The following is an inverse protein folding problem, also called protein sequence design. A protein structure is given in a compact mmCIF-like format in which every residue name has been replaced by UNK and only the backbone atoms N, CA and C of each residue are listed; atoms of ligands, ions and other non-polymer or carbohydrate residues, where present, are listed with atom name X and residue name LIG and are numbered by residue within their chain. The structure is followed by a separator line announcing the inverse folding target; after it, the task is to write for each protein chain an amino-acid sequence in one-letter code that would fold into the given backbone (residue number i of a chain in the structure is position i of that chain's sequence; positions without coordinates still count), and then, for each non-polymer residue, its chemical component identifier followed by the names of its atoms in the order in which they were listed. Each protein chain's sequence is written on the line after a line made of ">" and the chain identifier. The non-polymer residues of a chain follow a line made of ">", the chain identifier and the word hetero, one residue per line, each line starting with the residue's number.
data_IF_757988949667
#
_entry.id   IF_757988949667
#
_cell.length_a   1.000
_cell.length_b   1.000
_cell.length_c   1.000
_cell.angle_alpha   90.00
_cell.angle_beta   90.00
_cell.angle_gamma   90.00
#
_symmetry.space_group_name_H-M   'P 1'
#
loop_
_entity.id
_entity.type
_entity.pdbx_description
1 polymer ?
#
# COMPACT_ATOMS: atom_id res chain seq x y z
N UNK A 1 13.23 -0.65 23.06
CA UNK A 1 13.54 -1.23 22.18
C UNK A 1 13.63 -0.67 21.55
N UNK A 2 15.29 -0.85 19.86
CA UNK A 2 15.71 0.05 19.26
C UNK A 2 15.31 -0.47 18.10
N UNK A 3 15.47 0.56 16.64
CA UNK A 3 14.98 -0.23 14.76
C UNK A 3 16.19 -1.29 14.90
N UNK A 4 17.31 -0.96 15.32
CA UNK A 4 18.08 -2.21 15.15
C UNK A 4 18.33 -3.07 15.93
N UNK A 5 17.49 -3.29 16.83
CA UNK A 5 17.34 -4.57 17.81
C UNK A 5 15.65 -5.34 17.12
N UNK A 6 14.90 -5.11 16.67
CA UNK A 6 14.08 -5.20 15.45
C UNK A 6 14.66 -6.09 14.17
N UNK A 7 15.63 -5.14 13.91
CA UNK A 7 16.26 -5.46 12.25
C UNK A 7 16.75 -6.80 12.81
N UNK A 8 17.65 -6.94 13.53
CA UNK A 8 18.53 -8.04 14.02
C UNK A 8 17.13 -9.55 14.48
N UNK A 9 16.26 -9.19 15.19
CA UNK A 9 15.19 -10.31 15.12
C UNK A 9 14.64 -10.64 14.02
N UNK A 10 14.24 -10.22 13.26
CA UNK A 10 13.50 -10.09 11.75
C UNK A 10 14.28 -11.05 10.99
N UNK A 11 15.91 -10.42 11.00
CA UNK A 11 16.89 -10.84 10.10
C UNK A 11 17.38 -12.89 10.50
N UNK A 12 17.59 -12.77 12.38
CA UNK A 12 17.35 -14.35 12.58
C UNK A 12 16.29 -15.28 12.38
N UNK A 13 14.52 -14.75 12.43
CA UNK A 13 13.43 -15.19 12.35
C UNK A 13 13.44 -15.81 10.64
N UNK A 14 13.70 -14.92 9.76
CA UNK A 14 14.50 -15.12 7.81
C UNK A 14 15.42 -16.48 8.13
N UNK A 15 16.39 -16.36 8.69
CA UNK A 15 17.47 -17.22 8.88
C UNK A 15 16.72 -18.38 9.02
N UNK A 16 16.02 -18.42 9.81
CA UNK A 16 15.08 -19.97 10.36
C UNK A 16 14.16 -20.49 9.58
N UNK A 17 13.74 -19.18 9.49
CA UNK A 17 12.68 -19.98 7.93
C UNK A 17 12.15 -18.53 6.91
N UNK A 18 12.64 -18.59 5.84
CA UNK A 18 12.76 -17.65 4.74
C UNK A 18 11.20 -17.05 4.36
N UNK A 19 10.59 -17.63 4.12
CA UNK A 19 8.95 -17.98 3.72
C UNK A 19 8.39 -17.22 4.92
N UNK A 20 8.79 -15.67 5.16
CA UNK A 20 8.01 -15.37 6.02
C UNK A 20 7.59 -14.14 5.65
N UNK A 21 6.14 -13.13 5.06
CA UNK A 21 6.15 -12.13 4.61
C UNK A 21 5.61 -11.23 5.57
N UNK A 22 5.46 -11.26 6.86
CA UNK A 22 5.31 -10.01 8.08
C UNK A 22 6.97 -9.76 7.98
N UNK A 23 8.12 -11.28 8.33
CA UNK A 23 9.35 -10.70 8.53
C UNK A 23 9.79 -9.62 7.01
N UNK A 24 9.71 -10.14 5.99
CA UNK A 24 10.36 -9.05 4.85
C UNK A 24 9.58 -8.23 4.72
N UNK A 25 7.95 -7.57 5.05
CA UNK A 25 7.20 -6.59 4.87
C UNK A 25 7.65 -5.88 5.82
N UNK A 26 8.25 -5.96 7.04
CA UNK A 26 8.27 -5.24 8.63
C UNK A 26 10.32 -4.79 7.86
N UNK A 27 11.03 -5.68 7.51
CA UNK A 27 12.21 -5.45 7.22
C UNK A 27 12.47 -4.11 6.23
N UNK A 28 11.42 -4.20 5.18
CA UNK A 28 11.49 -3.13 4.17
C UNK A 28 10.95 -1.99 4.85
N UNK A 29 10.23 -1.94 5.41
CA UNK A 29 10.25 -0.54 6.21
C UNK A 29 10.66 0.24 7.39
N UNK A 30 11.47 -1.08 8.16
CA UNK A 30 12.30 -0.64 9.11
C UNK A 30 13.81 -0.27 8.13
N UNK A 31 14.23 -0.29 6.85
CA UNK A 31 15.18 -0.09 5.92
C UNK A 31 15.26 1.06 4.95
N UNK A 32 13.93 0.97 4.89
CA UNK A 32 13.55 1.94 3.35
C UNK A 32 14.26 3.57 3.35
N UNK A 33 14.68 3.95 4.07
CA UNK A 33 15.41 5.34 4.26
C UNK A 33 17.03 4.94 4.34
N UNK A 34 17.19 3.70 5.44
CA UNK A 34 18.82 3.51 5.15
C UNK A 34 19.71 2.95 4.11
N UNK A 35 19.05 1.75 4.08
CA UNK A 35 19.57 0.57 3.24
C UNK A 35 18.09 0.55 2.31
N UNK A 36 18.40 1.45 1.46
CA UNK A 36 16.91 1.13 -0.07
C UNK A 36 17.07 0.16 -0.96
N UNK A 37 17.94 -0.07 -1.24
CA UNK A 37 18.26 -1.61 -2.53
C UNK A 37 18.02 -2.71 -1.56
N UNK A 38 18.50 -2.82 -0.21
CA UNK A 38 17.99 -4.43 0.55
C UNK A 38 16.25 -4.55 1.12
N UNK A 39 15.83 -3.11 1.13
CA UNK A 39 14.37 -2.47 1.70
C UNK A 39 13.83 -3.29 0.22
N UNK A 40 14.06 -2.63 -1.09
CA UNK A 40 13.39 -3.17 -2.19
C UNK A 40 13.49 -4.55 -2.46
N UNK A 41 14.95 -5.62 -2.18
CA UNK A 41 14.83 -6.89 -1.95
C UNK A 41 13.56 -7.67 -1.04
N UNK A 42 13.95 -6.92 0.14
CA UNK A 42 12.67 -7.78 1.23
C UNK A 42 11.06 -7.20 0.42
N UNK A 43 10.85 -5.86 0.33
CA UNK A 43 9.63 -5.51 -0.19
C UNK A 43 9.33 -6.66 -1.93
N UNK A 44 9.98 -6.99 -2.49
CA UNK A 44 10.06 -7.83 -3.60
C UNK A 44 9.62 -9.59 -3.14
N UNK A 45 10.38 -9.93 -1.95
CA UNK A 45 10.01 -10.97 -1.28
C UNK A 45 8.53 -11.02 -0.96
N UNK A 46 8.26 -9.75 -0.30
CA UNK A 46 6.93 -9.81 0.47
C UNK A 46 5.77 -10.08 -0.53
N UNK A 47 6.18 -9.16 -2.07
CA UNK A 47 4.90 -9.21 -2.92
C UNK A 47 5.33 -10.72 -3.62
N UNK A 48 6.27 -11.74 -3.22
CA UNK A 48 6.33 -13.19 -4.14
C UNK A 48 5.47 -14.09 -2.96
N UNK A 49 5.68 -14.09 -1.70
CA UNK A 49 4.92 -14.43 -0.64
C UNK A 49 3.00 -14.42 -0.26
N UNK A 50 3.13 -13.11 -0.51
CA UNK A 50 1.49 -12.45 -0.74
C UNK A 50 1.61 -11.46 -1.58
N UNK A 51 1.38 -11.27 -3.14
CA UNK A 51 1.31 -10.21 -3.92
C UNK A 51 0.25 -9.68 -4.18
N UNK A 52 -0.81 -9.87 -3.12
CA UNK A 52 -1.87 -8.73 -3.19
C UNK A 52 -1.73 -7.55 -1.48
N UNK A 53 -0.87 -7.86 -1.09
CA UNK A 53 -0.34 -7.30 0.43
C UNK A 53 -0.50 -5.84 0.07
N UNK A 54 -1.24 -5.39 0.69
CA UNK A 54 -1.26 -3.84 0.47
C UNK A 54 -0.30 -3.27 1.19
N UNK A 55 0.42 -1.80 0.50
CA UNK A 55 1.57 -1.29 0.98
C UNK A 55 2.75 -1.33 0.69
N UNK A 56 3.07 -2.72 0.35
CA UNK A 56 4.34 -3.87 -0.54
C UNK A 56 4.64 -2.80 -1.42
N UNK A 57 3.91 -2.82 -2.79
CA UNK A 57 3.87 -2.03 -3.82
C UNK A 57 4.33 -0.03 -3.16
N UNK A 58 3.50 0.11 -2.82
CA UNK A 58 4.41 1.76 -2.18
C UNK A 58 5.73 1.66 -1.30
N UNK A 59 5.78 0.26 -0.91
CA UNK A 59 7.21 0.26 -0.26
C UNK A 59 8.25 0.15 -0.88
N UNK A 60 7.98 -0.66 -2.28
CA UNK A 60 8.97 -0.90 -3.43
C UNK A 60 9.25 0.62 -3.69
N UNK A 61 8.26 1.04 -4.57
CA UNK A 61 7.94 2.81 -4.66
C UNK A 61 8.90 3.76 -4.00
N UNK A 62 9.00 4.11 -2.77
CA UNK A 62 9.64 4.46 -1.69
C UNK A 62 11.06 3.94 -2.04
N UNK A 63 11.11 2.91 -1.67
CA UNK A 63 12.78 2.11 -1.87
C UNK A 63 13.16 2.36 -2.75
N UNK A 64 12.85 2.67 -4.29
CA UNK A 64 13.84 3.30 -5.54
C UNK A 64 13.08 4.99 -5.62
N UNK A 65 12.49 5.88 -4.89
CA UNK A 65 12.92 6.88 -4.87
C UNK A 65 14.15 7.39 -4.35
N UNK A 66 13.97 6.30 -3.29
CA UNK A 66 15.33 6.28 -1.98
C UNK A 66 16.65 5.92 -3.13
N UNK A 67 16.58 5.28 -3.60
CA UNK A 67 17.53 4.70 -5.16
C UNK A 67 18.04 5.96 -5.78
N UNK A 68 17.26 6.73 -6.21
CA UNK A 68 17.25 8.04 -7.79
C UNK A 68 17.19 7.15 -8.66
N UNK A 69 15.38 6.28 -8.77
CA UNK A 69 15.16 5.58 -9.67
C UNK A 69 13.68 5.73 -9.77
N UNK A 70 13.24 7.16 -10.12
CA UNK A 70 11.90 7.86 -10.30
C UNK A 70 11.17 6.97 -11.23
N UNK A 71 11.90 6.44 -12.40
CA UNK A 71 10.53 5.80 -13.54
C UNK A 71 10.26 4.30 -12.55
N UNK A 72 11.15 4.09 -11.85
CA UNK A 72 10.94 2.42 -11.62
C UNK A 72 9.95 2.63 -9.92
N UNK A 73 9.81 3.88 -9.58
CA UNK A 73 9.25 4.40 -8.28
C UNK A 73 7.83 4.66 -8.87
N UNK A 74 7.91 5.29 -10.11
CA UNK A 74 6.39 6.02 -10.21
C UNK A 74 5.90 4.21 -11.06
N UNK A 75 6.78 3.20 -11.25
CA UNK A 75 5.97 1.75 -12.01
C UNK A 75 5.30 1.69 -10.54
N UNK A 76 6.38 1.45 -9.21
CA UNK A 76 5.90 0.52 -8.13
C UNK A 76 4.12 1.50 -7.80
N UNK A 77 4.45 3.06 -7.75
CA UNK A 77 2.73 3.16 -7.00
C UNK A 77 2.20 2.75 -8.24
N UNK A 78 1.95 2.59 -9.67
CA UNK A 78 1.15 2.30 -10.53
C UNK A 78 0.39 0.93 -9.94
N UNK A 79 1.09 -0.29 -9.32
CA UNK A 79 1.19 -1.20 -9.02
C UNK A 79 0.63 -1.50 -7.67
N UNK A 80 0.96 -0.24 -7.03
CA UNK A 80 0.08 -0.47 -5.55
C UNK A 80 -1.89 0.12 -5.87
N UNK A 81 -1.68 1.40 -6.86
CA UNK A 81 -3.24 1.55 -7.23
C UNK A 81 -4.10 0.44 -8.10
N UNK A 82 -3.41 -0.57 -8.86
CA UNK A 82 -3.62 -1.94 -9.43
C UNK A 82 -3.88 -2.81 -8.13
N UNK A 83 -3.32 -2.73 -7.23
CA UNK A 83 -3.48 -4.06 -5.97
C UNK A 83 -4.36 -3.83 -4.89
N UNK A 84 -4.47 -2.08 -4.78
CA UNK A 84 -5.46 -1.17 -3.77
C UNK A 84 -6.45 0.19 -4.44
N UNK A 85 -7.06 -0.12 -5.06
CA UNK A 85 -7.44 0.99 -6.08
C UNK A 85 -7.66 1.96 -5.42
N UNK A 86 -8.21 2.27 -4.16
CA UNK A 86 -8.57 3.47 -3.10
C UNK A 86 -6.47 4.05 -2.53
N UNK A 87 -5.94 3.48 -3.40
CA UNK A 87 -4.58 4.21 -3.31
C UNK A 87 -4.52 5.47 -4.57
N UNK A 88 -5.60 5.48 -5.21
CA UNK A 88 -5.58 6.74 -6.01
C UNK A 88 -5.86 8.37 -5.45
N UNK A 89 -6.30 7.82 -3.89
CA UNK A 89 -7.25 8.81 -3.49
C UNK A 89 -6.17 8.86 -2.37
N UNK A 90 -5.16 8.32 -2.06
CA UNK A 90 -4.55 8.63 -1.10
C UNK A 90 -3.98 9.77 -0.37
N UNK A 91 -3.99 10.31 0.98
CA UNK A 91 -3.08 11.42 0.98
C UNK A 91 -1.80 11.54 0.90
N UNK A 92 -1.37 10.44 0.63
CA UNK A 92 0.40 10.01 0.29
C UNK A 92 0.58 11.00 -0.82
N UNK A 93 -0.23 11.10 -1.32
CA UNK A 93 -0.49 12.12 -2.99
C UNK A 93 0.34 13.86 -2.64
N UNK A 94 -0.46 14.14 -1.40
CA UNK A 94 0.02 15.77 -0.61
C UNK A 94 1.12 15.77 -0.36
N UNK A 95 2.00 14.21 0.01
CA UNK A 95 3.44 14.52 0.38
C UNK A 95 4.48 14.92 -0.55
N UNK A 96 5.42 15.96 -0.35
CA UNK A 96 6.16 16.56 -1.78
C UNK A 96 6.73 15.32 -2.79
N UNK A 97 7.14 14.52 -1.41
CA UNK A 97 8.42 13.24 -2.78
C UNK A 97 7.29 12.83 -3.43
N UNK A 98 5.91 12.40 -3.38
CA UNK A 98 4.95 11.87 -4.16
C UNK A 98 4.91 12.30 -4.88
N UNK A 99 3.75 13.10 -4.83
CA UNK A 99 3.58 14.89 -5.85
C UNK A 99 4.36 14.95 -6.62
N UNK A 100 5.75 14.91 -6.54
CA UNK A 100 6.67 14.93 -8.01
C UNK A 100 6.87 13.95 -8.79
N UNK A 101 6.40 12.62 -8.43
CA UNK A 101 5.91 11.14 -8.68
C UNK A 101 4.89 11.14 -9.42
N UNK A 102 4.10 11.85 -9.49
CA UNK A 102 1.84 11.79 -9.56
C UNK A 102 1.77 11.57 -10.79
N UNK A 103 2.60 12.88 -11.62
CA UNK A 103 2.39 12.48 -12.72
C UNK A 103 2.67 11.36 -13.92
N UNK A 104 4.12 10.97 -13.19
CA UNK A 104 4.80 10.10 -14.02
C UNK A 104 3.94 8.81 -13.33
N UNK A 105 3.06 8.41 -12.49
CA UNK A 105 3.05 7.33 -11.48
C UNK A 105 1.31 7.04 -12.31
N UNK A 106 0.90 7.79 -12.73
CA UNK A 106 -0.42 8.08 -13.66
C UNK A 106 -0.39 8.03 -14.84
N UNK A 107 0.94 8.12 -15.32
CA UNK A 107 1.51 7.47 -16.92
C UNK A 107 1.46 5.84 -17.17
N UNK A 108 2.53 5.42 -15.96
CA UNK A 108 2.64 4.15 -15.62
C UNK A 108 1.67 3.11 -15.42
N UNK A 109 0.74 3.92 -14.23
CA UNK A 109 -0.86 3.31 -14.56
C UNK A 109 -1.68 2.77 -16.07
N UNK A 110 -1.78 3.92 -16.36
CA UNK A 110 -2.39 4.10 -17.81
C UNK A 110 -1.41 3.06 -18.62
N UNK A 111 -0.09 2.62 -18.50
CA UNK A 111 0.46 1.62 -19.65
C UNK A 111 0.03 0.84 -19.16
N UNK A 112 -0.21 0.31 -17.51
CA UNK A 112 -0.08 -1.06 -17.48
C UNK A 112 -1.44 -1.64 -17.71
N UNK A 113 -2.59 -0.82 -17.53
CA UNK A 113 -3.92 -0.86 -18.25
C UNK A 113 -4.36 -1.45 -19.25
N UNK A 114 -3.49 -0.86 -20.24
CA UNK A 114 -3.41 -0.95 -21.53
C UNK A 114 -3.14 -2.46 -22.01
N UNK A 115 -2.17 -2.82 -21.25
CA UNK A 115 -1.11 -4.40 -21.27
C UNK A 115 -2.13 -5.37 -20.66
N UNK A 116 -3.02 -5.27 -20.04
CA UNK A 116 -3.69 -6.06 -18.72
C UNK A 116 -4.55 -6.77 -20.28
N UNK A 117 -4.36 -8.01 -19.95
CA UNK A 117 -5.67 -9.03 -21.19
C UNK A 117 -7.30 -8.41 -20.98
N UNK A 118 -8.11 -9.02 -21.80
CA UNK A 118 -9.37 -8.46 -21.55
C UNK A 118 -10.46 -8.76 -20.45
N UNK A 119 -9.87 -8.93 -19.41
CA UNK A 119 -10.03 -8.82 -18.11
C UNK A 119 -10.34 -6.87 -17.99
N UNK A 120 -11.97 -6.42 -18.39
CA UNK A 120 -12.17 -5.16 -18.75
C UNK A 120 -11.81 -4.87 -17.00
N UNK A 121 -10.93 -3.99 -16.68
CA UNK A 121 -10.86 -2.86 -15.54
C UNK A 121 -12.47 -2.02 -15.38
N UNK A 122 -12.62 -2.21 -14.13
CA UNK A 122 -14.08 -1.68 -13.89
C UNK A 122 -14.13 -0.42 -14.78
N UNK A 123 -15.54 -0.46 -15.04
CA UNK A 123 -15.68 1.35 -16.26
C UNK A 123 -14.84 2.28 -15.13
N UNK A 124 -15.28 2.53 -14.27
CA UNK A 124 -14.37 3.46 -13.33
C UNK A 124 -13.16 3.86 -12.43
N UNK A 125 -12.33 2.61 -13.40
CA UNK A 125 -11.02 2.88 -12.71
C UNK A 125 -9.94 3.19 -13.87
N UNK A 126 -9.27 4.65 -13.88
CA UNK A 126 -8.38 5.22 -14.21
C UNK A 126 -7.44 5.80 -13.73
N UNK A 127 -6.41 5.93 -14.65
CA UNK A 127 -5.32 6.97 -14.12
C UNK A 127 -5.68 8.34 -13.56
N UNK A 128 -6.63 8.86 -14.27
CA UNK A 128 -7.30 10.00 -14.16
C UNK A 128 -7.50 10.50 -12.78
N UNK A 129 -7.77 9.47 -12.09
CA UNK A 129 -8.64 9.81 -10.92
C UNK A 129 -7.47 9.67 -9.61
N UNK A 130 -5.89 9.66 -10.28
CA UNK A 130 -4.84 9.05 -9.58
C UNK A 130 -4.71 10.82 -8.52
N UNK A 131 -4.44 10.66 -7.34
CA UNK A 131 -4.26 12.00 -6.24
C UNK A 131 -4.91 12.56 -6.57
N UNK A 132 -6.67 12.38 -6.84
CA UNK A 132 -7.35 13.13 -6.75
C UNK A 132 -8.01 13.03 -5.01
N UNK A 133 -7.27 13.39 -4.36
CA UNK A 133 -7.61 13.19 -2.97
C UNK A 133 -8.36 14.44 -2.40
N UNK A 134 -9.49 14.44 -1.97
CA UNK A 134 -10.78 15.18 -1.30
C UNK A 134 -10.29 15.99 -0.51
N UNK A 135 -10.39 17.32 -0.65
CA UNK A 135 -10.59 18.35 0.37
C UNK A 135 -11.67 18.27 1.35
N UNK A 136 -11.15 17.91 3.04
CA UNK A 136 -12.03 17.59 4.21
C UNK A 136 -12.97 18.58 3.99
N UNK A 137 -14.72 18.08 5.08
CA UNK A 137 -14.21 17.18 6.11
C UNK A 137 -15.27 16.29 5.30
N UNK A 138 -14.83 14.94 6.00
CA UNK A 138 -14.87 14.27 7.00
C UNK A 138 -16.07 13.51 7.56
N UNK A 139 -16.57 12.28 7.32
CA UNK A 139 -17.37 11.76 7.80
C UNK A 139 -16.72 11.61 9.66
N UNK A 140 -17.19 12.96 10.04
CA UNK A 140 -17.47 12.70 11.57
C UNK A 140 -18.39 12.14 12.06
N UNK A 141 -18.02 10.79 12.62
CA UNK A 141 -19.02 9.40 13.15
C UNK A 141 -18.09 9.25 14.55
N UNK A 142 -19.25 9.02 15.49
CA UNK A 142 -18.92 8.45 16.96
C UNK A 142 -19.13 6.64 16.94
N UNK A 143 -18.04 6.46 16.91
CA UNK A 143 -17.71 4.79 16.92
C UNK A 143 -17.66 4.81 18.29
N UNK A 144 -18.74 3.23 18.44
CA UNK A 144 -18.09 2.61 19.81
C UNK A 144 -17.17 1.23 20.22
N UNK A 145 -16.94 1.09 20.94
CA UNK A 145 -15.75 0.22 21.03
C UNK A 145 -16.12 -0.66 22.37
N UNK A 146 -16.60 -1.92 22.38
CA UNK A 146 -16.29 -2.64 23.77
C UNK A 146 -14.81 -2.61 23.88
N UNK A 147 -14.51 -2.44 25.45
CA UNK A 147 -13.06 -2.48 25.98
C UNK A 147 -12.92 -3.74 25.66
N UNK A 148 -11.76 -4.41 25.57
CA UNK A 148 -11.17 -5.81 25.81
C UNK A 148 -11.59 -6.07 26.93
N UNK A 149 -12.41 -7.53 27.25
CA UNK A 149 -12.79 -7.86 28.18
C UNK A 149 -11.10 -8.60 29.87
N UNK A 150 -10.47 -8.24 28.73
CA UNK A 150 -9.01 -9.36 29.30
C UNK A 150 -8.45 -8.28 31.04
N UNK A 151 -8.80 -7.15 30.98
CA UNK A 151 -8.69 -6.67 32.00
C UNK A 151 -9.58 -6.14 33.35
N UNK A 152 -10.95 -6.64 33.07
CA UNK A 152 -11.72 -6.63 34.04
C UNK A 152 -11.90 -7.58 35.54
N UNK A 153 -11.07 -7.09 36.44
CA UNK A 153 -11.41 -8.63 37.92
C UNK A 153 -12.28 -8.77 38.05
N UNK A 154 -13.42 -7.86 38.08
CA UNK A 154 -14.54 -8.05 38.14
C UNK A 154 -15.80 -8.51 36.97
N UNK A 155 -16.18 -9.22 37.18
CA UNK A 155 -17.23 -9.70 36.15
C UNK A 155 -18.71 -9.60 36.31
N UNK A 156 -19.14 -8.86 37.29
CA UNK A 156 -20.40 -8.22 37.49
C UNK A 156 -21.07 -6.80 36.48
N UNK A 157 -19.62 -6.16 36.79
CA UNK A 157 -19.19 -5.14 35.71
C UNK A 157 -19.71 -5.18 34.14
N UNK A 158 -20.50 -4.23 33.75
CA UNK A 158 -20.55 -4.25 32.19
C UNK A 158 -19.26 -3.44 31.39
N UNK A 159 -19.20 -4.42 30.20
CA UNK A 159 -17.66 -3.51 29.55
C UNK A 159 -17.58 -2.59 29.50
N UNK A 160 -16.97 -1.21 29.51
CA UNK A 160 -17.00 0.25 29.19
C UNK A 160 -16.63 -0.28 27.84
N UNK A 161 -17.81 1.23 27.54
CA UNK A 161 -17.70 1.90 26.07
C UNK A 161 -16.62 2.59 25.73
N UNK A 162 -15.25 2.79 25.03
CA UNK A 162 -14.60 3.29 24.30
C UNK A 162 -15.39 4.21 23.44
N UNK A 163 -15.70 5.31 24.16
CA UNK A 163 -16.13 6.29 22.87
C UNK A 163 -14.89 7.22 22.04
N UNK A 164 -14.61 7.23 20.24
CA UNK A 164 -13.67 8.31 20.39
C UNK A 164 -14.02 8.95 18.79
N UNK A 165 -14.26 10.27 18.31
CA UNK A 165 -14.84 10.73 17.32
C UNK A 165 -13.92 10.64 16.01
N UNK A 166 -14.24 9.81 15.34
CA UNK A 166 -13.50 9.13 14.05
C UNK A 166 -13.74 10.12 13.04
N UNK A 167 -12.44 10.47 12.17
CA UNK A 167 -12.75 11.68 11.03
C UNK A 167 -11.83 10.82 10.30
N UNK A 168 -12.93 10.22 9.29
CA UNK A 168 -12.57 9.69 7.98
C UNK A 168 -12.98 10.61 6.66
N UNK A 169 -12.06 10.86 5.71
CA UNK A 169 -12.04 11.22 4.46
C UNK A 169 -13.73 10.62 3.79
N UNK A 170 -14.26 11.36 3.34
CA UNK A 170 -15.21 11.34 2.19
C UNK A 170 -14.81 10.67 1.17
N UNK A 171 -15.22 9.41 1.10
CA UNK A 171 -14.91 8.10 0.42
C UNK A 171 -14.50 8.85 -0.82
N UNK A 172 -13.58 8.58 -1.79
CA UNK A 172 -12.99 9.28 -3.31
C UNK A 172 -14.24 8.46 -4.10
N UNK A 173 -15.34 9.53 -4.66
CA UNK A 173 -16.18 8.93 -5.71
C UNK A 173 -17.41 9.41 -5.92
N UNK A 174 -18.49 10.29 -6.61
CA UNK A 174 -19.56 9.82 -6.80
C UNK A 174 -20.32 9.23 -6.68
N UNK A 175 -21.50 8.93 -6.12
CA UNK A 175 -22.37 8.00 -6.01
C UNK A 175 -22.37 7.51 -7.10
N UNK A 176 -22.37 6.52 -7.35
CA UNK A 176 -22.75 5.64 -9.00
C UNK A 176 -21.60 4.27 -9.67
N UNK A 177 -20.78 4.45 -9.21
CA UNK A 177 -19.94 2.76 -9.12
C UNK A 177 -18.81 2.89 -7.85
N UNK A 178 -18.50 2.32 -6.92
CA UNK A 178 -17.23 2.16 -5.82
C UNK A 178 -15.86 1.85 -6.81
N UNK A 179 -14.90 2.14 -6.93
CA UNK A 179 -13.72 1.50 -7.08
C UNK A 179 -13.46 0.24 -6.58
N UNK A 180 -12.87 -0.66 -7.66
CA UNK A 180 -12.65 -2.45 -7.80
C UNK A 180 -12.30 -2.92 -6.09
N UNK A 181 -13.02 -3.36 -5.72
CA UNK A 181 -12.51 -3.92 -4.55
C UNK A 181 -10.92 -4.29 -4.42
N UNK A 182 -10.11 -4.15 -2.95
CA UNK A 182 -8.70 -5.02 -3.11
C UNK A 182 -8.39 -6.20 -3.74
N UNK A 183 -7.49 -6.43 -4.67
CA UNK A 183 -7.48 -8.12 -5.17
C UNK A 183 -8.05 -8.44 -6.05
N UNK A 184 -9.00 -7.43 -6.69
CA UNK A 184 -9.68 -7.30 -8.07
C UNK A 184 -9.00 -7.85 -9.43
N UNK A 185 -7.52 -8.07 -9.42
CA UNK A 185 -6.38 -8.28 -10.01
C UNK A 185 -5.79 -9.41 -9.46
N UNK A 186 -5.59 -10.72 -10.44
CA UNK A 186 -5.07 -11.79 -10.01
C UNK A 186 -4.03 -12.14 -9.86
N UNK A 187 -3.04 -12.39 -8.60
CA UNK A 187 -1.87 -12.65 -8.03
C UNK A 187 -1.10 -12.82 -9.28
N UNK A 188 -0.74 -13.66 -9.96
CA UNK A 188 0.04 -14.20 -11.00
C UNK A 188 0.11 -12.55 -11.68
N UNK A 189 -0.64 -12.00 -12.09
CA UNK A 189 -1.15 -11.02 -13.16
C UNK A 189 -0.23 -10.28 -12.40
N UNK A 190 -0.17 -9.73 -11.31
CA UNK A 190 0.41 -8.57 -10.32
C UNK A 190 1.82 -8.69 -10.23
N UNK A 191 2.24 -9.94 -9.92
CA UNK A 191 3.24 -10.94 -10.31
C UNK A 191 4.23 -10.91 -11.53
N UNK A 192 3.81 -10.92 -12.41
CA UNK A 192 4.30 -10.79 -14.02
C UNK A 192 4.00 -8.72 -14.47
N UNK A 193 3.12 -8.63 -13.75
CA UNK A 193 3.74 -7.06 -13.89
C UNK A 193 4.56 -6.57 -13.22
N UNK A 194 4.88 -7.04 -11.89
CA UNK A 194 6.12 -6.68 -10.93
C UNK A 194 7.77 -7.16 -11.75
N UNK A 195 7.37 -8.38 -12.50
CA UNK A 195 8.24 -8.80 -12.88
C UNK A 195 8.88 -8.16 -14.47
N UNK A 196 8.14 -7.63 -15.46
CA UNK A 196 8.34 -6.78 -16.45
C UNK A 196 9.16 -6.04 -16.22
N UNK A 197 9.93 -5.33 -17.16
CA UNK A 197 11.22 -4.61 -17.71
C UNK A 197 10.42 -3.28 -17.62
N UNK A 198 11.01 -1.94 -16.97
CA UNK A 198 10.31 -0.88 -17.47
C UNK A 198 10.62 -0.50 -18.82
N UNK A 199 9.84 -0.51 -19.66
CA UNK A 199 9.67 0.39 -21.30
C UNK A 199 10.63 1.47 -20.90
N UNK A 200 11.42 1.84 -21.04
CA UNK A 200 12.21 3.11 -21.31
C UNK A 200 11.49 3.54 -22.88
N UNK A 201 10.36 4.57 -22.68
CA UNK A 201 10.23 5.54 -24.03
C UNK A 201 11.21 6.05 -24.77
N UNK A 202 12.02 5.69 -25.78
CA UNK A 202 13.17 6.44 -26.61
C UNK A 202 12.66 7.96 -26.63
#
# INVERSE_FOLDING_TARGET
>A
ATAGQAISLLRESLASNPDQEIAHFNLGWLLVVRQPAEAERHFRSAARLVPDKGGVYFGLGLARLNQGRPDDAARAFALECLNDPRFLASPWWREPALAAAREASAAALADLLRRLPPTAPPPNFSAAQLGLVPAGPERVYRRERTGYPVLMRNLDLPTPVDLYDVREPAAPGPPGSPLPPKGWLPSPLLLKLLDAPVSVTP
#
